data_IF_697264874712
#
_entry.id   IF_697264874712
#
_cell.length_a   1.000
_cell.length_b   1.000
_cell.length_c   1.000
_cell.angle_alpha   90.00
_cell.angle_beta   90.00
_cell.angle_gamma   90.00
#
_symmetry.space_group_name_H-M   'P 1'
#
loop_
_entity.id
_entity.type
_entity.pdbx_description
1 polymer ?
#
# COMPACT_ATOMS: atom_id res chain seq x y z
N UNK A 1 -18.57 2.56 18.09
CA UNK A 1 -17.74 2.06 17.45
C UNK A 1 -17.67 3.15 16.06
N UNK A 2 -16.17 3.64 16.34
CA UNK A 2 -16.02 4.87 15.09
C UNK A 2 -15.09 3.72 13.98
N UNK A 3 -15.67 3.11 13.06
CA UNK A 3 -14.92 2.45 12.04
C UNK A 3 -14.57 3.88 10.73
N UNK A 4 -13.48 3.51 10.06
CA UNK A 4 -13.44 4.08 9.22
C UNK A 4 -14.39 4.36 7.88
N UNK A 5 -15.63 3.40 8.05
CA UNK A 5 -16.61 4.14 7.45
C UNK A 5 -17.76 4.86 7.71
N UNK A 6 -17.43 4.99 9.04
CA UNK A 6 -18.27 6.15 9.65
C UNK A 6 -17.40 7.26 10.03
N UNK A 7 -16.44 8.15 8.88
CA UNK A 7 -15.61 9.08 9.31
C UNK A 7 -15.67 9.92 7.75
N UNK A 8 -16.48 9.10 6.68
CA UNK A 8 -16.40 9.94 5.25
C UNK A 8 -15.21 9.14 4.60
N UNK A 9 -14.62 8.20 4.94
CA UNK A 9 -13.63 7.47 3.86
C UNK A 9 -14.42 6.94 2.76
N UNK A 10 -13.95 6.95 1.89
CA UNK A 10 -14.15 6.79 0.68
C UNK A 10 -13.20 6.06 0.10
N UNK A 11 -13.07 4.33 0.00
CA UNK A 11 -12.32 3.76 -1.08
C UNK A 11 -12.35 4.07 -2.16
N UNK A 12 -10.81 4.59 -2.87
CA UNK A 12 -11.15 4.42 -4.25
C UNK A 12 -11.43 3.08 -5.30
N UNK A 13 -12.29 3.52 -6.20
CA UNK A 13 -12.79 2.34 -7.10
C UNK A 13 -11.61 2.05 -8.20
N UNK A 14 -11.79 0.85 -8.43
CA UNK A 14 -11.03 0.47 -9.47
C UNK A 14 -11.13 1.29 -11.03
N UNK A 15 -12.35 1.91 -11.26
CA UNK A 15 -12.90 2.31 -12.10
C UNK A 15 -12.35 3.87 -12.22
N UNK A 16 -12.33 4.67 -10.94
CA UNK A 16 -11.60 6.06 -10.57
C UNK A 16 -10.21 5.75 -10.56
N UNK A 17 -9.04 4.33 -10.08
CA UNK A 17 -7.61 4.41 -10.47
C UNK A 17 -7.29 3.91 -12.14
N UNK A 18 -8.32 3.54 -13.08
CA UNK A 18 -7.82 3.00 -13.85
C UNK A 18 -8.24 4.75 -15.39
N UNK A 19 -9.14 5.00 -14.99
CA UNK A 19 -9.55 6.35 -15.67
C UNK A 19 -9.06 7.75 -15.06
N UNK A 20 -8.39 7.70 -14.50
CA UNK A 20 -7.67 9.23 -13.97
C UNK A 20 -6.26 9.30 -13.25
N UNK A 21 -5.26 9.74 -13.76
CA UNK A 21 -4.06 10.41 -13.64
C UNK A 21 -4.44 10.49 -11.93
N UNK A 22 -5.14 11.44 -11.75
CA UNK A 22 -5.22 12.22 -10.23
C UNK A 22 -5.12 11.39 -9.28
N UNK A 23 -6.23 10.69 -9.53
CA UNK A 23 -6.66 9.43 -8.62
C UNK A 23 -5.29 8.34 -8.22
N UNK A 24 -4.56 8.17 -9.33
CA UNK A 24 -3.19 6.80 -9.35
C UNK A 24 -2.37 8.31 -8.55
N UNK A 25 -2.20 8.92 -8.98
CA UNK A 25 -0.92 10.19 -8.03
C UNK A 25 -0.99 9.85 -6.31
N UNK A 26 -2.83 10.65 -6.33
CA UNK A 26 -3.57 10.32 -4.77
C UNK A 26 -2.99 8.84 -4.39
N UNK A 27 -3.33 7.73 -4.80
CA UNK A 27 -3.02 6.67 -4.41
C UNK A 27 -1.85 6.37 -3.55
N UNK A 28 -1.10 6.79 -5.10
CA UNK A 28 0.55 6.39 -4.81
C UNK A 28 1.35 7.46 -3.74
N UNK A 29 1.06 8.73 -4.02
CA UNK A 29 1.42 9.34 -3.07
C UNK A 29 1.32 8.52 -1.56
N UNK A 30 0.14 8.30 -1.23
CA UNK A 30 -0.15 7.91 0.32
C UNK A 30 0.50 6.75 0.43
N UNK A 31 0.30 5.67 -0.77
CA UNK A 31 0.87 4.29 -0.30
C UNK A 31 2.19 4.12 -0.48
N UNK A 32 3.16 5.75 -1.38
CA UNK A 32 4.79 5.62 -0.95
C UNK A 32 5.13 5.94 0.26
N UNK A 33 3.86 6.83 0.87
CA UNK A 33 4.57 7.00 2.46
C UNK A 33 3.80 6.23 3.39
N UNK A 34 3.01 5.59 2.94
CA UNK A 34 2.55 4.58 4.56
C UNK A 34 3.05 3.15 4.12
N UNK A 35 4.15 2.90 2.84
CA UNK A 35 4.93 1.94 2.89
C UNK A 35 5.66 0.81 4.11
N UNK A 36 6.65 1.90 4.53
CA UNK A 36 7.54 1.96 5.63
C UNK A 36 6.47 1.40 6.86
N UNK A 37 5.58 1.63 7.37
CA UNK A 37 4.58 1.24 8.34
C UNK A 37 4.44 -0.96 8.08
N UNK A 38 4.10 -0.76 6.89
CA UNK A 38 3.00 -1.88 6.46
C UNK A 38 4.12 -2.66 5.97
N UNK A 39 5.44 -2.81 5.64
CA UNK A 39 6.69 -3.23 6.03
C UNK A 39 7.27 -3.77 7.02
N UNK A 40 6.96 -2.62 8.16
CA UNK A 40 7.31 -2.93 9.85
C UNK A 40 6.77 -4.01 10.14
N UNK A 41 4.74 -3.94 10.00
CA UNK A 41 4.00 -4.52 10.27
C UNK A 41 4.81 -6.46 10.80
N UNK A 42 4.28 -7.06 11.97
CA UNK A 42 4.21 -7.74 12.52
C UNK A 42 3.44 -9.17 12.54
N UNK A 43 3.80 -10.19 12.89
CA UNK A 43 2.56 -10.95 12.79
C UNK A 43 2.33 -11.19 13.96
N UNK A 44 1.16 -11.55 14.66
CA UNK A 44 0.65 -11.48 16.06
C UNK A 44 0.43 -12.83 16.72
N UNK A 45 0.43 -13.18 17.87
CA UNK A 45 -0.29 -14.28 18.86
C UNK A 45 -1.59 -15.10 17.50
N UNK A 46 -2.02 -14.67 17.02
CA UNK A 46 -3.09 -15.18 16.00
C UNK A 46 -2.88 -15.67 14.76
N UNK A 47 -2.11 -14.77 14.39
CA UNK A 47 -1.20 -15.30 12.75
C UNK A 47 -0.28 -16.80 13.18
N UNK A 48 0.43 -17.08 14.46
CA UNK A 48 1.45 -17.90 15.02
C UNK A 48 0.14 -19.11 15.39
N UNK A 49 -1.01 -18.91 15.89
CA UNK A 49 -1.71 -20.21 16.59
C UNK A 49 -2.37 -20.84 15.33
N UNK A 50 -2.87 -19.98 14.11
CA UNK A 50 -2.90 -20.41 13.17
C UNK A 50 -2.06 -21.27 12.43
N UNK A 51 -1.27 -20.78 12.16
CA UNK A 51 0.13 -21.58 11.68
C UNK A 51 0.72 -22.56 12.25
N UNK A 52 0.11 -22.93 13.81
CA UNK A 52 0.35 -24.06 14.29
C UNK A 52 -0.73 -24.79 14.17
N UNK A 53 -1.67 -24.51 14.17
CA UNK A 53 -3.12 -25.51 13.41
C UNK A 53 -3.07 -25.99 12.12
N UNK A 54 -2.49 -25.55 11.25
CA UNK A 54 -2.32 -25.80 9.99
C UNK A 54 -1.50 -26.67 9.75
N UNK A 55 -0.10 -26.84 10.70
CA UNK A 55 1.48 -27.24 11.05
C UNK A 55 0.94 -28.62 10.97
N UNK A 56 -0.17 -28.75 12.23
CA UNK A 56 -0.40 -30.48 12.68
C UNK A 56 -1.74 -30.86 12.31
N UNK A 57 -2.35 -30.51 10.81
CA UNK A 57 -3.50 -31.12 9.95
C UNK A 57 -5.04 -30.39 10.61
N UNK A 58 -4.47 -29.48 11.62
CA UNK A 58 -6.22 -29.04 12.07
C UNK A 58 -6.95 -28.09 11.43
N UNK A 59 -5.84 -27.27 10.71
CA UNK A 59 -6.46 -26.25 9.75
C UNK A 59 -6.20 -26.82 8.00
N UNK A 60 -6.98 -27.35 7.43
CA UNK A 60 -6.64 -28.02 6.28
C UNK A 60 -6.39 -26.98 5.03
N UNK A 61 -7.04 -25.32 4.84
CA UNK A 61 -7.10 -24.43 4.14
C UNK A 61 -7.18 -23.10 4.79
N UNK A 62 -6.39 -22.08 4.30
CA UNK A 62 -6.80 -21.07 4.89
C UNK A 62 -6.71 -19.96 3.87
N UNK A 63 -7.59 -19.09 3.99
CA UNK A 63 -8.23 -17.73 3.19
C UNK A 63 -7.97 -16.85 3.57
N UNK A 64 -7.44 -15.76 3.06
CA UNK A 64 -7.56 -14.50 3.79
C UNK A 64 -7.89 -13.32 3.29
N UNK A 65 -8.55 -12.39 3.49
CA UNK A 65 -9.02 -11.34 2.58
C UNK A 65 -7.89 -10.26 2.17
N UNK A 66 -7.01 -10.34 3.71
CA UNK A 66 -5.88 -9.20 4.29
C UNK A 66 -4.61 -9.42 3.32
N UNK A 67 -4.23 -8.65 2.55
CA UNK A 67 -3.15 -7.98 1.56
C UNK A 67 -1.41 -7.78 2.51
N UNK A 68 -1.22 -8.22 3.38
CA UNK A 68 -0.61 -7.66 4.05
C UNK A 68 0.88 -9.12 4.29
N UNK A 69 1.06 -10.27 3.84
CA UNK A 69 0.80 -11.62 3.81
C UNK A 69 1.74 -11.88 5.21
N UNK A 70 1.17 -11.38 6.57
CA UNK A 70 1.37 -11.88 7.96
C UNK A 70 1.13 -12.83 7.84
N UNK A 71 -0.08 -13.85 7.78
CA UNK A 71 -0.15 -15.38 7.73
C UNK A 71 1.18 -15.92 7.11
N UNK A 72 1.43 -15.54 5.82
CA UNK A 72 2.92 -15.77 5.30
C UNK A 72 4.31 -16.26 6.07
N UNK A 73 4.28 -14.48 6.55
CA UNK A 73 5.74 -14.62 7.79
C UNK A 73 5.64 -15.37 8.89
N UNK A 74 4.06 -15.43 9.46
CA UNK A 74 3.84 -16.33 10.70
C UNK A 74 4.02 -18.16 10.59
N UNK A 75 4.33 -18.53 8.40
CA UNK A 75 4.35 -19.69 8.41
C UNK A 75 3.67 -20.52 7.75
N UNK A 76 2.14 -19.54 7.57
CA UNK A 76 0.43 -20.29 6.90
C UNK A 76 1.15 -20.27 5.33
N UNK A 77 0.01 -20.95 4.72
CA UNK A 77 -0.11 -21.00 3.04
C UNK A 77 -1.19 -20.74 3.04
N UNK A 78 -1.95 -19.78 3.04
CA UNK A 78 -3.34 -18.94 2.67
C UNK A 78 -3.54 -18.89 1.30
N UNK A 79 -4.57 -19.38 1.02
CA UNK A 79 -4.94 -18.41 -0.81
C UNK A 79 -5.34 -16.98 -0.68
N UNK A 80 -4.58 -15.94 -0.89
CA UNK A 80 -4.65 -14.41 -0.71
C UNK A 80 -6.01 -14.33 -2.04
N UNK A 81 -6.88 -14.15 -1.37
CA UNK A 81 -8.61 -13.95 -2.43
C UNK A 81 -8.41 -11.94 -3.27
N UNK A 82 -7.47 -11.27 -2.19
CA UNK A 82 -7.69 -10.26 -3.01
C UNK A 82 -5.97 -9.94 -3.15
N UNK A 83 -4.82 -10.95 -3.47
CA UNK A 83 -3.46 -10.36 -3.87
C UNK A 83 -2.75 -9.89 -2.82
N UNK A 84 -1.48 -9.22 -3.09
CA UNK A 84 -0.52 -8.63 -1.83
C UNK A 84 -0.52 -7.28 -2.71
N UNK A 85 0.09 -6.60 -1.08
CA UNK A 85 0.33 -5.05 -1.38
C UNK A 85 1.51 -5.32 -2.02
N UNK A 86 2.50 -6.48 -1.76
CA UNK A 86 3.66 -6.90 -2.22
C UNK A 86 4.10 -6.92 -3.63
N UNK A 87 3.40 -6.52 -4.50
CA UNK A 87 3.39 -7.03 -5.76
C UNK A 87 2.62 -5.58 -6.55
N UNK A 88 3.49 -5.25 -7.42
CA UNK A 88 3.30 -4.14 -8.50
C UNK A 88 2.83 -4.93 -9.81
N UNK A 89 1.33 -4.66 -10.53
CA UNK A 89 1.16 -5.43 -12.09
C UNK A 89 1.25 -4.17 -12.98
N UNK A 90 1.29 -4.53 -14.07
CA UNK A 90 1.15 -3.59 -15.18
C UNK A 90 -0.54 -4.39 -15.48
N UNK A 91 -1.40 -3.28 -15.72
CA UNK A 91 -2.60 -3.22 -16.50
C UNK A 91 -2.83 -3.58 -17.81
N UNK A 92 -1.61 -3.20 -18.57
CA UNK A 92 -1.51 -3.50 -20.04
C UNK A 92 -1.00 -4.83 -20.49
N UNK A 93 0.11 -5.32 -19.64
CA UNK A 93 1.06 -6.26 -20.39
C UNK A 93 0.85 -7.81 -19.08
N UNK A 94 0.23 -7.16 -17.90
CA UNK A 94 0.76 -8.40 -16.63
C UNK A 94 1.90 -8.55 -16.09
N UNK A 95 2.64 -7.86 -16.68
CA UNK A 95 4.45 -7.76 -15.64
C UNK A 95 3.95 -7.53 -14.44
N UNK A 96 4.33 -8.19 -13.53
CA UNK A 96 4.68 -8.09 -11.95
C UNK A 96 6.08 -7.56 -12.16
N UNK A 97 6.17 -6.64 -10.57
CA UNK A 97 7.24 -6.51 -9.83
C UNK A 97 7.10 -5.90 -8.78
N UNK A 98 8.11 -6.55 -7.67
CA UNK A 98 8.13 -6.58 -6.55
C UNK A 98 7.94 -4.61 -5.89
N UNK A 99 7.08 -4.63 -5.05
CA UNK A 99 7.17 -3.17 -4.15
C UNK A 99 7.93 -2.78 -4.08
N UNK A 100 8.44 -3.48 -3.29
CA UNK A 100 9.91 -2.94 -3.15
C UNK A 100 10.80 -1.86 -4.24
N UNK A 101 10.69 -2.83 -5.50
CA UNK A 101 11.47 -2.56 -6.35
C UNK A 101 10.62 -1.41 -7.24
N UNK A 102 9.60 -1.37 -7.29
CA UNK A 102 8.60 0.11 -7.28
C UNK A 102 9.03 1.24 -6.38
N UNK A 103 8.78 0.72 -5.15
CA UNK A 103 9.19 2.11 -3.91
C UNK A 103 10.62 2.75 -3.90
N UNK A 104 11.75 2.13 -4.97
CA UNK A 104 13.10 2.81 -5.24
C UNK A 104 12.71 3.52 -6.40
N UNK A 105 11.69 3.25 -7.53
CA UNK A 105 11.74 4.03 -8.58
C UNK A 105 11.22 5.01 -8.29
N UNK A 106 9.57 4.99 -7.56
CA UNK A 106 9.59 5.91 -7.08
C UNK A 106 9.89 7.01 -6.20
N UNK A 107 10.64 6.83 -5.63
CA UNK A 107 12.02 7.05 -4.51
C UNK A 107 12.91 8.12 -5.43
N UNK A 108 13.26 7.61 -6.62
CA UNK A 108 14.50 8.20 -7.91
C UNK A 108 13.41 9.05 -8.06
N UNK A 109 12.38 8.92 -8.80
CA UNK A 109 11.65 10.26 -9.58
C UNK A 109 10.78 10.97 -8.52
N UNK A 110 10.91 10.95 -7.31
CA UNK A 110 10.63 11.67 -6.69
C UNK A 110 11.78 12.35 -5.24
N UNK A 111 12.10 13.01 -5.45
CA UNK A 111 13.41 12.56 -4.38
C UNK A 111 12.80 13.81 -3.50
N UNK A 112 12.51 14.61 -3.18
CA UNK A 112 11.75 15.84 -2.22
C UNK A 112 10.68 15.28 -1.74
N UNK A 113 9.75 13.87 -2.15
CA UNK A 113 8.99 13.17 -0.95
C UNK A 113 10.11 12.66 -0.54
N UNK A 114 10.76 11.54 -0.92
CA UNK A 114 12.10 10.74 -0.14
C UNK A 114 12.39 11.70 0.77
N UNK A 115 13.28 12.40 0.97
CA UNK A 115 13.67 13.19 1.94
C UNK A 115 12.57 13.92 3.03
N UNK A 116 11.60 14.39 2.79
CA UNK A 116 10.47 14.63 4.07
C UNK A 116 9.64 13.00 3.97
N UNK A 117 9.63 12.32 3.41
CA UNK A 117 9.72 11.07 4.51
C UNK A 117 9.89 10.31 5.50
N UNK A 118 11.61 10.68 5.12
CA UNK A 118 12.96 10.42 5.88
C UNK A 118 12.58 11.29 7.11
N UNK A 119 12.66 12.95 7.05
CA UNK A 119 12.40 13.58 8.02
C UNK A 119 10.86 13.71 8.84
N UNK A 120 10.04 12.86 8.65
CA UNK A 120 8.98 12.32 9.31
C UNK A 120 9.20 11.98 10.90
N UNK A 121 10.31 10.94 10.34
CA UNK A 121 10.79 10.75 12.12
C UNK A 121 11.08 11.91 12.57
N UNK A 122 11.24 13.26 12.74
CA UNK A 122 12.39 13.88 13.21
C UNK A 122 11.40 14.99 13.47
N UNK A 123 10.12 15.78 12.59
CA UNK A 123 9.52 16.38 12.62
C UNK A 123 8.06 16.54 13.29
N UNK A 124 7.33 17.62 13.43
CA UNK A 124 6.05 17.85 13.89
C UNK A 124 4.96 17.12 12.69
N UNK A 125 3.64 16.54 12.54
CA UNK A 125 3.24 15.97 11.17
C UNK A 125 1.99 17.23 11.06
N UNK A 126 1.74 17.11 10.04
CA UNK A 126 0.87 17.90 9.49
C UNK A 126 1.65 19.30 8.65
N UNK A 127 3.03 19.58 9.15
CA UNK A 127 3.61 20.70 8.60
C UNK A 127 3.46 20.75 6.83
N UNK A 128 4.35 21.85 6.05
CA UNK A 128 5.02 22.07 4.99
C UNK A 128 5.64 21.03 4.65
N UNK A 129 6.84 20.93 5.53
CA UNK A 129 8.18 20.25 5.59
C UNK A 129 7.63 18.71 5.43
N UNK A 130 6.68 18.46 5.94
CA UNK A 130 6.05 16.47 6.04
C UNK A 130 4.80 16.54 4.80
N UNK A 131 4.58 17.33 3.93
CA UNK A 131 3.75 17.53 2.63
C UNK A 131 2.34 17.58 3.10
N UNK A 132 2.35 18.40 4.11
CA UNK A 132 0.76 17.86 5.41
C UNK A 132 0.73 16.84 5.39
N UNK A 133 1.30 15.62 5.65
CA UNK A 133 0.79 14.49 5.84
C UNK A 133 0.41 14.08 7.54
N UNK A 134 -0.58 13.69 7.64
CA UNK A 134 -1.37 13.59 8.88
C UNK A 134 -1.26 11.92 8.85
N UNK A 135 -1.37 11.64 9.86
CA UNK A 135 -1.80 10.04 10.12
C UNK A 135 -2.82 9.79 10.71
N UNK A 136 -4.23 9.35 10.58
CA UNK A 136 -5.38 9.27 10.59
C UNK A 136 -5.46 7.91 11.68
N UNK A 137 -6.81 8.19 12.68
CA UNK A 137 -6.58 6.96 13.77
C UNK A 137 -6.92 5.87 13.31
N UNK A 138 -6.81 5.26 12.37
CA UNK A 138 -7.05 4.01 11.53
C UNK A 138 -5.62 3.72 10.86
N UNK A 139 -4.39 4.85 10.63
CA UNK A 139 -3.23 4.41 10.25
C UNK A 139 -2.80 5.09 9.31
N UNK A 140 -4.24 5.34 8.41
CA UNK A 140 -4.01 5.76 7.21
C UNK A 140 -3.22 7.60 7.42
N UNK A 141 -2.28 7.23 5.95
CA UNK A 141 -1.76 8.58 5.97
C UNK A 141 -2.85 9.53 4.77
N UNK A 142 -3.26 10.60 5.47
CA UNK A 142 -3.64 11.82 4.58
C UNK A 142 -2.62 12.48 4.63
N UNK A 143 -2.46 13.44 2.42
CA UNK A 143 -1.60 14.17 2.51
C UNK A 143 -2.64 15.14 1.77
N UNK A 144 -1.88 16.90 1.88
CA UNK A 144 -2.96 17.44 1.49
C UNK A 144 -3.12 17.43 -0.09
N UNK A 145 -3.47 18.02 -0.86
CA UNK A 145 -3.94 18.35 -2.38
C UNK A 145 -3.20 18.54 -3.00
N UNK A 146 -2.69 19.89 -2.58
CA UNK A 146 -1.68 20.71 -3.52
C UNK A 146 -0.23 19.76 -3.48
N UNK A 147 0.02 18.65 -3.03
CA UNK A 147 1.56 18.30 -2.52
C UNK A 147 1.54 16.84 -3.79
N UNK A 148 0.25 16.21 -3.80
CA UNK A 148 0.65 15.22 -4.82
C UNK A 148 -0.13 15.15 -6.18
N UNK A 149 -1.24 16.44 -6.01
CA UNK A 149 -1.71 16.95 -7.64
C UNK A 149 -0.50 16.74 -8.57
N UNK A 150 0.38 18.04 -8.38
CA UNK A 150 1.42 18.91 -9.21
C UNK A 150 2.46 17.84 -9.31
N UNK A 151 3.11 17.59 -7.93
CA UNK A 151 5.05 17.05 -8.11
C UNK A 151 4.88 15.52 -7.26
N UNK A 152 3.79 14.91 -8.13
CA UNK A 152 4.12 13.33 -7.72
C UNK A 152 4.27 12.52 -9.10
N UNK A 153 4.87 11.84 -9.33
CA UNK A 153 5.12 11.28 -10.75
C UNK A 153 4.98 9.56 -10.48
N UNK A 154 4.72 8.96 -11.16
CA UNK A 154 4.34 7.38 -11.26
C UNK A 154 5.50 6.87 -12.26
N UNK A 155 6.18 5.47 -11.48
CA UNK A 155 6.81 4.99 -12.22
C UNK A 155 5.96 4.66 -13.70
N UNK A 156 6.31 4.18 -14.90
CA UNK A 156 5.44 3.60 -15.99
C UNK A 156 6.04 1.97 -15.77
N UNK A 157 5.19 1.14 -16.64
CA UNK A 157 5.50 -0.39 -16.67
C UNK A 157 7.20 0.06 -17.36
N UNK A 158 8.15 -0.86 -16.83
CA UNK A 158 9.25 -0.98 -18.12
C UNK A 158 9.20 -1.69 -19.29
N UNK A 159 8.54 -2.99 -19.33
CA UNK A 159 8.43 -3.68 -20.58
C UNK A 159 7.39 -2.72 -21.78
N UNK A 160 6.19 -1.67 -21.49
CA UNK A 160 5.09 -1.57 -22.49
C UNK A 160 5.29 0.16 -22.17
N UNK A 161 6.02 0.68 -21.12
CA UNK A 161 5.17 1.92 -20.64
C UNK A 161 3.39 2.31 -20.19
N UNK A 162 3.07 0.69 -19.73
CA UNK A 162 1.66 1.01 -19.51
C UNK A 162 1.58 1.24 -17.76
N UNK A 163 0.08 1.19 -17.62
CA UNK A 163 -0.36 1.66 -16.29
C UNK A 163 0.07 0.68 -15.06
N UNK A 164 0.88 1.07 -13.78
CA UNK A 164 1.37 -0.02 -12.85
C UNK A 164 0.16 0.14 -11.62
N UNK A 165 -0.91 -0.43 -11.23
CA UNK A 165 -1.20 -1.05 -9.89
C UNK A 165 -0.57 -1.83 -8.84
N UNK A 166 -0.89 -1.79 -7.70
CA UNK A 166 -0.97 -2.43 -6.76
C UNK A 166 -1.89 -3.82 -7.38
N UNK A 167 -1.16 -4.76 -7.05
CA UNK A 167 -1.76 -6.72 -7.39
C UNK A 167 -2.76 -6.47 -5.72
N UNK A 168 -2.53 -6.12 -4.84
CA UNK A 168 -3.72 -6.37 -3.76
C UNK A 168 -3.51 -4.76 -3.06
N UNK A 169 -4.84 -4.43 -3.79
CA UNK A 169 -5.75 -3.68 -2.63
C UNK A 169 -6.78 -3.17 -2.89
N UNK A 170 -7.73 -2.81 -2.09
CA UNK A 170 -9.17 -2.52 -2.56
C UNK A 170 -9.12 -1.14 -3.36
N UNK A 171 -8.85 -1.38 -4.55
CA UNK A 171 -9.59 -0.72 -6.11
C UNK A 171 -10.47 -1.16 -6.31
N UNK A 172 -11.64 -0.97 -5.69
CA UNK A 172 -12.81 -1.74 -5.80
C UNK A 172 -13.78 -0.61 -6.69
#
# INVERSE_FOLDING_TARGET
>A
PNGAYSSGFKPLTHQEFVRSIRARRRYWARSYAGWRRFRRAQPNTAHYALASLERIGRVHTMVTQNVDRLHHRAGSKPVELHGSVYEVICLDCGTSISRESFQEQVKDLNPKWALAIDSLEEGQPGSSRSFGMQQRPDGDIEIDEKFWEQDFDIPSCSQCGGVLKPDGCDVW
#
